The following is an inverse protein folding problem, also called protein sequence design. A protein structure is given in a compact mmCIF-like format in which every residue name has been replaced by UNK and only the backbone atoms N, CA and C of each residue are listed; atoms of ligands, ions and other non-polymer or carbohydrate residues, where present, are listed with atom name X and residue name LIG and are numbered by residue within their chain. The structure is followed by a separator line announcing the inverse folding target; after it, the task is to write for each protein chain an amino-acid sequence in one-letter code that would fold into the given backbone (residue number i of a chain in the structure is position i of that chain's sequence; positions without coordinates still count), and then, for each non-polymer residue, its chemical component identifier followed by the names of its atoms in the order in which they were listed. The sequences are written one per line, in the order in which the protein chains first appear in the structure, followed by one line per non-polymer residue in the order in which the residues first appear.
data_IF_230231151232
#
_entry.id   IF_230231151232
#
_cell.length_a   1.000
_cell.length_b   1.000
_cell.length_c   1.000
_cell.angle_alpha   90.00
_cell.angle_beta   90.00
_cell.angle_gamma   90.00
#
_symmetry.space_group_name_H-M   'P 1'
#
loop_
_entity.id
_entity.type
_entity.pdbx_description
1 polymer ?
#
# COMPACT_ATOMS: atom_id res chain seq x y z
N UNK A 1 -11.83 36.94 77.35
CA UNK A 1 -13.00 37.37 79.07
C UNK A 1 -13.68 38.38 77.96
N UNK A 2 -15.15 37.76 78.43
CA UNK A 2 -16.20 38.70 78.87
C UNK A 2 -17.61 37.02 78.92
N UNK A 3 -18.11 36.94 79.92
CA UNK A 3 -18.86 35.64 80.50
C UNK A 3 -20.29 36.07 80.16
N UNK A 4 -21.00 35.09 79.90
CA UNK A 4 -22.90 35.25 80.57
C UNK A 4 -23.03 34.24 80.73
N UNK A 5 -23.06 33.72 81.85
CA UNK A 5 -23.33 32.30 82.47
C UNK A 5 -25.09 32.76 83.01
N UNK A 6 -25.94 31.97 82.50
CA UNK A 6 -27.50 31.87 83.45
C UNK A 6 -27.88 30.50 83.77
N UNK A 7 -28.27 30.32 84.60
CA UNK A 7 -28.88 29.01 85.40
C UNK A 7 -30.22 29.33 85.98
N UNK A 8 -30.68 28.24 86.00
CA UNK A 8 -32.48 27.96 86.70
C UNK A 8 -33.09 27.12 86.05
N UNK A 9 -33.74 26.12 86.78
CA UNK A 9 -33.93 25.07 88.12
C UNK A 9 -33.99 24.03 87.72
N UNK A 10 -34.07 22.99 88.64
CA UNK A 10 -35.10 21.69 88.40
C UNK A 10 -36.14 21.51 89.61
N UNK A 11 -36.75 20.65 89.45
CA UNK A 11 -37.52 19.45 90.53
C UNK A 11 -37.01 18.05 90.05
N UNK A 12 -37.38 17.61 90.91
CA UNK A 12 -37.34 15.89 91.16
C UNK A 12 -38.84 15.51 90.98
N UNK A 13 -39.04 14.55 90.72
CA UNK A 13 -39.09 13.08 91.57
C UNK A 13 -39.95 11.69 90.62
N UNK A 14 -39.12 10.29 91.60
CA UNK A 14 -40.02 8.78 91.59
C UNK A 14 -40.32 8.26 90.52
N UNK A 15 -39.99 6.93 90.26
CA UNK A 15 -40.44 5.50 90.37
C UNK A 15 -41.92 5.40 89.67
N UNK A 16 -41.45 4.14 88.74
CA UNK A 16 -41.95 2.72 89.38
C UNK A 16 -42.38 2.27 88.34
N UNK A 17 -41.55 0.86 88.06
CA UNK A 17 -41.87 -0.24 87.23
C UNK A 17 -43.35 -1.09 86.81
N UNK A 18 -43.12 -2.04 85.68
CA UNK A 18 -43.98 -3.18 85.76
C UNK A 18 -43.92 -3.25 83.99
N UNK A 19 -43.24 -4.85 83.74
CA UNK A 19 -43.46 -5.75 83.14
C UNK A 19 -44.12 -6.14 82.10
N UNK A 20 -44.02 -6.05 80.49
CA UNK A 20 -44.64 -7.06 79.89
C UNK A 20 -43.88 -7.02 78.45
N UNK A 21 -42.99 -8.12 77.89
CA UNK A 21 -43.18 -9.43 76.59
C UNK A 21 -43.66 -9.21 75.53
N UNK A 22 -42.97 -9.54 74.71
CA UNK A 22 -43.60 -10.42 73.35
C UNK A 22 -43.42 -9.21 72.44
N UNK A 23 -42.92 -9.13 71.34
CA UNK A 23 -42.76 -9.71 70.24
C UNK A 23 -41.43 -9.39 68.98
N UNK A 24 -41.26 -10.78 68.57
CA UNK A 24 -40.01 -10.28 67.55
C UNK A 24 -40.75 -9.40 66.20
N UNK A 25 -40.02 -8.19 66.35
CA UNK A 25 -40.39 -6.50 65.63
C UNK A 25 -39.05 -7.29 64.43
N UNK A 26 -38.70 -8.02 63.51
CA UNK A 26 -38.36 -8.20 61.96
C UNK A 26 -38.32 -6.26 62.30
N UNK A 27 -37.18 -6.15 61.92
CA UNK A 27 -37.06 -4.41 61.50
C UNK A 27 -37.33 -3.93 59.93
N UNK A 28 -38.71 -3.98 60.14
CA UNK A 28 -39.45 -3.38 58.87
C UNK A 28 -38.65 -2.01 58.62
N UNK A 29 -37.62 -2.19 57.98
CA UNK A 29 -36.94 -0.77 57.28
C UNK A 29 -37.92 -0.68 55.79
N UNK A 30 -38.35 0.81 56.03
CA UNK A 30 -39.61 0.98 55.11
C UNK A 30 -39.04 0.83 54.19
N UNK A 31 -39.91 0.01 53.29
CA UNK A 31 -39.47 -0.96 51.97
C UNK A 31 -38.55 0.29 50.95
N UNK A 32 -39.05 1.76 51.09
CA UNK A 32 -38.73 3.13 50.50
C UNK A 32 -37.18 3.40 50.64
N UNK A 33 -36.69 2.95 51.74
CA UNK A 33 -35.17 3.54 52.29
C UNK A 33 -33.93 2.37 51.84
N UNK A 34 -34.79 1.54 51.58
CA UNK A 34 -33.77 0.46 51.03
C UNK A 34 -33.69 0.49 49.44
N UNK A 35 -34.89 0.76 49.07
CA UNK A 35 -35.28 0.89 47.49
C UNK A 35 -34.44 2.28 47.06
N UNK A 36 -34.70 3.12 47.53
CA UNK A 36 -33.68 4.58 47.05
C UNK A 36 -31.72 4.30 47.62
N UNK A 37 -31.92 3.70 48.16
CA UNK A 37 -29.93 3.07 48.87
C UNK A 37 -29.97 2.48 47.47
N UNK A 38 -29.98 1.33 47.45
CA UNK A 38 -29.80 0.38 45.90
C UNK A 38 -30.17 1.35 45.00
N UNK A 39 -31.16 2.26 44.36
CA UNK A 39 -31.28 2.71 43.01
C UNK A 39 -29.98 3.85 42.98
N UNK A 40 -29.93 4.13 44.01
CA UNK A 40 -28.94 5.35 43.61
C UNK A 40 -26.97 4.79 44.12
N UNK A 41 -27.16 3.57 44.35
CA UNK A 41 -25.79 2.56 44.04
C UNK A 41 -25.56 2.15 42.64
N UNK A 42 -26.58 1.77 42.06
CA UNK A 42 -27.29 1.49 40.74
C UNK A 42 -26.59 2.44 39.62
N UNK A 43 -27.28 3.89 40.01
CA UNK A 43 -26.86 5.14 39.31
C UNK A 43 -25.40 5.46 38.97
N UNK A 44 -24.81 5.01 40.68
CA UNK A 44 -23.46 5.16 40.47
C UNK A 44 -22.98 4.12 40.03
N UNK A 45 -23.54 3.01 39.24
CA UNK A 45 -22.11 2.13 38.69
C UNK A 45 -22.25 2.11 37.43
N UNK A 46 -23.56 2.61 37.02
CA UNK A 46 -23.83 2.85 35.54
C UNK A 46 -23.29 4.19 35.30
N UNK A 47 -23.29 4.80 35.89
CA UNK A 47 -22.42 6.33 35.81
C UNK A 47 -20.91 6.46 35.71
N UNK A 48 -20.24 5.24 36.49
CA UNK A 48 -18.63 5.17 36.50
C UNK A 48 -18.55 4.69 35.53
N UNK A 49 -19.21 3.37 34.52
CA UNK A 49 -19.09 2.58 33.73
C UNK A 49 -19.19 3.46 32.70
N UNK A 50 -20.18 4.29 32.06
CA UNK A 50 -20.42 5.23 30.95
C UNK A 50 -19.07 6.04 31.49
N UNK A 51 -18.61 6.46 32.22
CA UNK A 51 -17.61 7.87 32.49
C UNK A 51 -16.14 6.74 31.81
N UNK A 52 -16.00 5.65 32.53
CA UNK A 52 -14.97 4.67 31.87
C UNK A 52 -14.81 4.93 30.46
N UNK A 53 -16.13 4.38 29.83
CA UNK A 53 -16.21 3.96 28.39
C UNK A 53 -16.13 5.86 27.41
N UNK A 54 -16.20 6.77 28.32
CA UNK A 54 -15.80 8.51 27.82
C UNK A 54 -14.59 8.54 27.49
N UNK A 55 -13.44 8.34 29.11
CA UNK A 55 -12.81 8.64 29.47
C UNK A 55 -11.80 7.61 27.84
N UNK A 56 -12.38 6.20 27.87
CA UNK A 56 -11.10 5.14 27.01
C UNK A 56 -11.57 5.97 25.43
N UNK A 57 -12.71 6.76 24.87
CA UNK A 57 -13.15 7.22 24.11
C UNK A 57 -12.25 8.68 23.53
N UNK A 58 -12.19 9.05 24.78
CA UNK A 58 -11.22 10.23 24.46
C UNK A 58 -9.61 9.99 24.16
N UNK A 59 -9.19 9.13 25.60
CA UNK A 59 -8.03 8.76 25.35
C UNK A 59 -7.77 8.22 23.67
N UNK A 60 -8.43 7.37 22.81
CA UNK A 60 -7.96 6.56 21.75
C UNK A 60 -8.12 8.02 20.67
N UNK A 61 -8.76 9.21 20.85
CA UNK A 61 -8.48 10.44 20.19
C UNK A 61 -7.62 10.92 20.53
N UNK A 62 -6.79 11.24 21.67
CA UNK A 62 -5.76 12.01 22.08
C UNK A 62 -4.78 11.27 21.52
N UNK A 63 -4.82 10.09 21.65
CA UNK A 63 -3.32 8.77 20.99
C UNK A 63 -3.43 9.37 19.22
N UNK A 64 -4.63 8.98 18.43
CA UNK A 64 -4.65 9.22 17.15
C UNK A 64 -4.01 11.23 16.75
N UNK A 65 -4.66 11.93 17.55
CA UNK A 65 -3.97 13.10 17.55
C UNK A 65 -2.52 13.02 17.64
N UNK A 66 -2.43 12.47 18.56
CA UNK A 66 -0.44 12.56 19.08
C UNK A 66 -0.02 12.05 18.05
N UNK A 67 -0.31 10.87 17.62
CA UNK A 67 -0.02 10.19 16.52
C UNK A 67 0.15 11.16 14.92
N UNK A 68 -0.78 11.14 14.76
CA UNK A 68 -1.01 12.49 13.90
C UNK A 68 0.60 13.82 13.49
N UNK A 69 0.24 13.99 14.98
CA UNK A 69 1.25 15.27 15.40
C UNK A 69 2.16 15.36 15.29
N UNK A 70 2.92 13.59 15.42
CA UNK A 70 4.35 13.06 15.29
C UNK A 70 4.41 12.91 13.77
N UNK A 71 4.04 12.84 13.18
CA UNK A 71 3.76 12.12 11.47
C UNK A 71 3.65 13.52 10.81
N UNK A 72 3.11 14.66 11.30
CA UNK A 72 3.51 16.24 10.68
C UNK A 72 4.27 16.81 10.75
N UNK A 73 4.86 16.54 12.28
CA UNK A 73 6.29 16.87 12.67
C UNK A 73 7.51 16.31 12.27
N UNK A 74 7.61 15.55 11.99
CA UNK A 74 8.78 14.21 11.30
C UNK A 74 8.51 14.96 9.91
N UNK A 75 7.39 15.19 9.06
CA UNK A 75 7.24 15.68 7.87
C UNK A 75 7.90 17.63 7.67
N UNK A 76 7.58 18.38 8.62
CA UNK A 76 8.40 19.94 8.85
C UNK A 76 9.47 19.49 8.92
N UNK A 77 10.29 18.55 9.60
CA UNK A 77 11.86 18.31 10.00
C UNK A 77 12.35 17.95 8.47
N UNK A 78 11.45 17.33 7.64
CA UNK A 78 12.44 16.26 6.46
C UNK A 78 11.94 17.77 5.54
N UNK A 79 10.76 18.58 5.36
CA UNK A 79 10.95 19.89 4.88
C UNK A 79 12.05 21.35 5.19
N UNK A 80 12.11 21.47 6.48
CA UNK A 80 12.78 22.12 6.61
C UNK A 80 14.39 21.82 6.54
N UNK A 81 14.78 20.73 6.38
CA UNK A 81 16.25 20.19 6.50
C UNK A 81 16.23 20.02 4.75
N UNK A 82 15.01 19.81 3.90
CA UNK A 82 15.58 20.05 2.51
C UNK A 82 15.54 22.10 2.53
N UNK A 83 14.59 22.50 3.28
CA UNK A 83 14.88 24.29 2.51
C UNK A 83 16.73 24.27 2.99
N UNK A 84 16.65 24.08 4.49
CA UNK A 84 18.64 24.33 4.49
C UNK A 84 19.25 23.83 3.84
N UNK A 85 19.36 22.80 2.87
CA UNK A 85 19.92 22.24 1.97
C UNK A 85 19.96 23.40 0.93
N UNK A 86 18.52 23.98 0.41
CA UNK A 86 18.53 24.59 -0.93
C UNK A 86 19.20 26.03 -0.46
N UNK A 87 18.94 26.33 0.79
CA UNK A 87 19.68 27.68 1.24
C UNK A 87 20.92 27.73 1.17
N UNK A 88 21.83 26.51 1.83
CA UNK A 88 23.10 26.10 1.73
C UNK A 88 24.08 26.20 0.36
N UNK A 89 23.22 25.30 -0.47
CA UNK A 89 23.64 24.94 -1.95
C UNK A 89 22.28 25.38 -3.19
N UNK A 90 22.13 26.60 -3.28
CA UNK A 90 21.33 26.94 -4.46
C UNK A 90 21.29 25.65 -5.94
N UNK A 91 22.27 25.35 -6.09
CA UNK A 91 23.00 24.40 -7.43
C UNK A 91 22.14 23.29 -6.57
N UNK A 92 21.51 22.97 -6.02
CA UNK A 92 21.07 21.48 -5.04
C UNK A 92 19.48 21.93 -5.27
N UNK A 93 18.96 22.65 -5.90
CA UNK A 93 17.80 22.99 -6.74
C UNK A 93 17.26 22.32 -7.49
N UNK A 94 18.17 22.00 -8.15
CA UNK A 94 18.23 21.58 -9.35
C UNK A 94 18.63 19.91 -9.55
N UNK A 95 18.95 19.56 -7.93
CA UNK A 95 19.57 17.76 -7.87
C UNK A 95 17.99 17.22 -8.09
N UNK A 96 18.81 16.10 -8.80
CA UNK A 96 17.58 14.57 -8.76
C UNK A 96 17.23 14.55 -7.61
N UNK A 97 17.98 14.31 -6.34
CA UNK A 97 17.35 13.78 -5.37
C UNK A 97 16.30 14.90 -4.59
N UNK A 98 16.75 16.01 -4.48
CA UNK A 98 14.91 16.95 -4.24
C UNK A 98 13.78 16.64 -5.45
N UNK A 99 14.24 16.28 -6.25
CA UNK A 99 13.38 16.21 -7.46
C UNK A 99 12.45 14.25 -7.21
N UNK A 100 13.32 13.64 -6.67
CA UNK A 100 12.46 12.60 -6.11
C UNK A 100 11.83 12.75 -4.80
N UNK A 101 12.27 13.31 -3.62
CA UNK A 101 11.82 13.89 -2.63
C UNK A 101 10.75 14.70 -2.84
N UNK A 102 10.45 15.46 -3.67
CA UNK A 102 9.56 16.22 -3.93
C UNK A 102 8.37 15.05 -4.48
N UNK A 103 8.87 14.19 -5.48
CA UNK A 103 7.90 13.29 -6.55
C UNK A 103 7.41 12.31 -4.77
N UNK A 104 8.17 11.98 -4.04
CA UNK A 104 7.56 10.97 -3.27
C UNK A 104 6.71 11.38 -2.01
N UNK A 105 7.12 12.82 -1.59
CA UNK A 105 6.13 13.50 -0.97
C UNK A 105 4.75 13.45 -2.09
N UNK A 106 4.80 14.21 -3.14
CA UNK A 106 3.25 14.31 -4.13
C UNK A 106 3.09 13.20 -4.38
N UNK A 107 3.41 11.71 -4.45
CA UNK A 107 2.52 10.88 -4.67
C UNK A 107 2.15 10.04 -3.27
N UNK A 108 2.20 10.76 -1.82
CA UNK A 108 1.49 10.53 -0.76
C UNK A 108 0.00 11.33 -0.70
N UNK A 109 -0.10 12.23 -1.51
CA UNK A 109 -1.22 12.78 -1.84
C UNK A 109 -1.90 11.44 -2.45
N UNK A 110 -3.32 11.44 -2.27
CA UNK A 110 -4.32 10.08 -2.76
C UNK A 110 -4.54 10.55 -3.98
N UNK A 111 -5.21 11.99 -4.53
CA UNK A 111 -5.25 12.57 -5.82
C UNK A 111 -4.33 12.45 -7.07
N UNK A 112 -3.28 12.95 -6.58
CA UNK A 112 -1.91 12.76 -7.29
C UNK A 112 -1.64 11.27 -7.66
N UNK A 113 -1.58 10.25 -6.58
CA UNK A 113 -0.99 9.15 -6.47
C UNK A 113 -2.25 8.24 -7.72
N UNK A 114 -3.22 8.64 -7.66
CA UNK A 114 -4.09 7.69 -8.09
C UNK A 114 -4.31 7.95 -9.66
N UNK A 115 -3.77 9.45 -10.06
CA UNK A 115 -3.98 9.88 -11.31
C UNK A 115 -2.87 9.24 -12.00
N UNK A 116 -1.90 9.55 -11.26
CA UNK A 116 -0.09 8.45 -12.27
C UNK A 116 -0.53 7.30 -12.47
N UNK A 117 -0.84 6.58 -11.32
CA UNK A 117 -1.06 5.46 -11.49
C UNK A 117 -1.79 4.65 -12.29
N UNK A 118 -3.01 5.49 -12.76
CA UNK A 118 -4.02 4.83 -13.42
C UNK A 118 -2.97 5.05 -15.24
N UNK A 119 -2.35 6.56 -15.11
CA UNK A 119 -1.65 6.85 -16.55
C UNK A 119 -0.71 5.87 -16.87
N UNK A 120 -0.38 5.16 -15.47
CA UNK A 120 0.75 3.96 -15.88
C UNK A 120 0.01 2.68 -16.61
N UNK A 121 -0.56 2.76 -15.75
CA UNK A 121 -1.61 1.36 -15.70
C UNK A 121 -2.00 1.63 -17.67
N UNK A 122 -2.63 2.61 -18.17
CA UNK A 122 -2.77 2.60 -19.76
C UNK A 122 -1.84 2.57 -20.70
N UNK A 123 -0.77 3.14 -19.82
CA UNK A 123 0.37 3.38 -20.80
C UNK A 123 1.55 2.09 -21.02
N UNK A 124 1.29 1.19 -20.02
CA UNK A 124 1.87 -0.29 -19.95
C UNK A 124 0.87 -0.59 -20.50
N UNK A 125 -0.62 -0.92 -20.45
CA UNK A 125 -1.22 -1.73 -21.07
C UNK A 125 -1.63 -1.65 -22.91
N UNK A 126 -0.90 -0.42 -23.15
CA UNK A 126 -1.06 0.02 -24.76
C UNK A 126 0.41 0.00 -25.15
N UNK A 127 1.29 0.05 -24.51
CA UNK A 127 2.99 0.01 -25.11
C UNK A 127 3.35 -1.33 -25.24
N UNK A 128 3.38 -1.70 -23.52
CA UNK A 128 3.94 -3.35 -23.55
C UNK A 128 2.69 -4.20 -24.15
N UNK A 129 1.38 -4.30 -24.16
CA UNK A 129 0.98 -5.11 -24.38
C UNK A 129 1.24 -5.54 -26.24
N UNK A 130 1.72 -4.04 -27.03
CA UNK A 130 1.71 -3.93 -28.15
C UNK A 130 3.35 -4.61 -28.33
N UNK A 131 4.05 -4.43 -27.66
CA UNK A 131 5.25 -4.98 -27.22
C UNK A 131 5.52 -6.66 -26.91
N UNK A 132 4.63 -6.89 -26.41
CA UNK A 132 4.30 -8.71 -25.90
C UNK A 132 3.72 -8.93 -27.33
N UNK A 133 2.88 -8.63 -28.21
CA UNK A 133 2.34 -9.63 -29.21
C UNK A 133 3.08 -10.12 -29.78
N UNK A 134 2.89 -11.31 -30.58
CA UNK A 134 3.41 -11.95 -31.44
C UNK A 134 3.68 -11.14 -32.86
N UNK A 135 4.76 -10.28 -33.48
CA UNK A 135 4.58 -9.61 -34.61
C UNK A 135 4.73 -10.99 -36.10
N UNK A 136 3.94 -10.80 -36.55
CA UNK A 136 3.43 -11.93 -37.75
C UNK A 136 4.23 -11.82 -38.69
N UNK A 137 5.41 -10.52 -38.90
CA UNK A 137 6.38 -10.45 -39.65
C UNK A 137 7.40 -11.51 -39.58
N UNK A 138 8.14 -11.88 -38.09
CA UNK A 138 8.54 -12.87 -37.67
C UNK A 138 8.03 -14.59 -38.40
N UNK A 139 6.83 -14.52 -38.59
CA UNK A 139 6.05 -15.93 -39.36
C UNK A 139 6.54 -16.74 -40.22
N UNK A 140 7.19 -16.07 -41.03
CA UNK A 140 7.77 -16.02 -42.17
C UNK A 140 9.10 -16.78 -42.47
N UNK A 141 9.80 -16.97 -41.31
CA UNK A 141 10.97 -18.23 -41.08
C UNK A 141 10.68 -19.45 -40.72
N UNK A 142 10.11 -20.22 -41.21
CA UNK A 142 10.18 -21.80 -41.49
C UNK A 142 11.43 -22.09 -41.22
N UNK A 143 11.88 -22.77 -39.78
CA UNK A 143 13.25 -23.41 -39.74
C UNK A 143 13.99 -23.15 -38.56
N UNK A 144 13.74 -21.95 -37.82
CA UNK A 144 14.56 -21.88 -36.83
C UNK A 144 13.62 -21.31 -35.61
N UNK A 145 13.55 -22.32 -34.62
CA UNK A 145 12.66 -21.78 -33.47
C UNK A 145 12.71 -20.79 -32.20
N UNK A 146 12.01 -19.82 -32.50
CA UNK A 146 12.26 -19.10 -31.81
C UNK A 146 12.23 -19.44 -30.10
N UNK A 147 13.40 -19.91 -30.24
CA UNK A 147 13.46 -20.29 -28.60
C UNK A 147 13.74 -19.86 -27.77
N UNK A 148 14.97 -18.85 -27.81
CA UNK A 148 15.17 -17.63 -27.88
C UNK A 148 14.11 -16.39 -27.09
N UNK A 149 14.15 -16.27 -25.53
CA UNK A 149 13.02 -15.18 -25.39
C UNK A 149 13.14 -14.09 -25.85
N UNK A 150 12.10 -13.37 -26.57
CA UNK A 150 12.04 -12.13 -26.96
C UNK A 150 12.24 -11.38 -25.44
N UNK A 151 13.37 -10.13 -25.80
CA UNK A 151 13.53 -9.05 -25.53
C UNK A 151 12.87 -8.15 -25.55
N UNK A 152 12.61 -6.68 -24.85
CA UNK A 152 11.72 -6.26 -24.49
C UNK A 152 12.26 -4.98 -23.71
N UNK A 153 12.49 -3.86 -24.50
CA UNK A 153 13.08 -2.53 -23.83
C UNK A 153 12.00 -1.73 -24.63
N UNK A 154 11.24 -0.99 -23.70
CA UNK A 154 10.16 -0.05 -23.99
C UNK A 154 10.22 1.03 -22.37
N UNK A 155 10.50 2.27 -23.55
CA UNK A 155 10.41 4.01 -22.57
C UNK A 155 9.27 4.71 -22.89
N UNK A 156 8.63 5.03 -21.79
CA UNK A 156 7.24 5.62 -22.00
C UNK A 156 7.24 6.90 -20.56
N UNK A 157 7.22 8.28 -21.28
CA UNK A 157 6.87 9.31 -20.53
C UNK A 157 5.55 9.19 -19.22
N UNK A 158 5.94 9.63 -18.23
CA UNK A 158 4.57 9.71 -17.39
C UNK A 158 4.70 11.65 -17.68
N UNK A 159 3.30 12.06 -17.86
CA UNK A 159 3.21 13.41 -18.00
C UNK A 159 1.87 13.50 -16.73
N UNK A 160 2.24 15.18 -16.31
CA UNK A 160 1.19 16.07 -15.07
C UNK A 160 1.33 16.98 -15.77
N UNK A 161 -0.31 17.32 -15.73
CA UNK A 161 -0.58 18.20 -16.18
C UNK A 161 -0.52 19.73 -14.90
N UNK A 162 0.28 20.29 -15.02
CA UNK A 162 0.32 21.71 -14.20
C UNK A 162 -0.33 22.98 -14.88
N UNK A 163 -1.12 22.98 -14.66
CA UNK A 163 -1.79 24.73 -14.86
C UNK A 163 -3.33 24.98 -14.17
N UNK A 164 -3.88 25.71 -13.84
CA UNK A 164 -5.18 27.01 -12.97
C UNK A 164 -5.77 27.51 -14.34
N UNK A 165 -6.33 26.75 -14.85
CA UNK A 165 -7.58 27.69 -15.85
C UNK A 165 -6.92 27.53 -17.48
N UNK A 166 -6.93 28.66 -18.18
CA UNK A 166 -6.55 28.56 -19.76
C UNK A 166 -5.35 28.27 -19.93
N UNK A 167 -4.13 27.93 -19.34
CA UNK A 167 -2.84 27.46 -19.46
C UNK A 167 -2.91 26.29 -18.77
N UNK A 168 -3.16 25.28 -19.15
CA UNK A 168 -3.01 23.45 -18.77
C UNK A 168 -1.59 23.26 -19.60
N UNK A 169 -0.69 23.06 -18.81
CA UNK A 169 0.65 22.60 -19.93
C UNK A 169 1.16 21.26 -19.57
N UNK A 170 1.01 20.40 -20.27
CA UNK A 170 1.13 18.91 -20.20
C UNK A 170 3.01 19.19 -19.76
N UNK A 171 3.56 18.30 -18.77
CA UNK A 171 5.01 18.24 -18.39
C UNK A 171 5.39 17.06 -17.63
N UNK A 172 6.34 16.35 -18.28
CA UNK A 172 6.94 15.23 -17.99
C UNK A 172 7.37 14.70 -16.26
N UNK A 173 6.80 14.43 -15.68
CA UNK A 173 7.80 14.03 -14.62
C UNK A 173 9.06 13.08 -14.31
N UNK A 174 8.82 12.15 -15.05
CA UNK A 174 9.54 11.01 -14.96
C UNK A 174 9.45 10.07 -16.25
N UNK A 175 10.32 9.55 -16.21
CA UNK A 175 10.33 8.43 -17.31
C UNK A 175 10.21 7.22 -17.06
N UNK A 176 9.76 5.89 -17.30
CA UNK A 176 9.68 4.52 -17.02
C UNK A 176 10.29 3.85 -18.42
N UNK A 177 11.38 2.77 -17.81
CA UNK A 177 12.33 2.20 -19.02
C UNK A 177 11.98 0.60 -18.55
N UNK A 178 10.96 -0.18 -19.25
CA UNK A 178 11.12 -1.61 -18.64
C UNK A 178 11.82 -2.61 -19.71
N UNK A 179 12.76 -3.38 -19.03
CA UNK A 179 13.54 -4.34 -19.67
C UNK A 179 13.00 -5.49 -19.30
N UNK A 180 12.44 -6.71 -19.76
CA UNK A 180 12.33 -7.71 -19.73
C UNK A 180 12.55 -8.70 -21.10
N UNK A 181 12.29 -9.83 -20.19
CA UNK A 181 12.18 -11.14 -21.37
C UNK A 181 11.82 -12.33 -21.22
N UNK A 182 10.39 -11.85 -22.49
CA UNK A 182 9.15 -12.80 -22.51
C UNK A 182 9.56 -14.10 -23.05
N UNK A 183 9.35 -15.29 -21.75
CA UNK A 183 9.19 -16.16 -22.30
C UNK A 183 7.50 -16.86 -22.90
N UNK A 184 7.95 -17.89 -24.12
CA UNK A 184 6.49 -18.01 -24.91
C UNK A 184 5.53 -19.02 -24.34
N UNK A 185 6.24 -19.59 -23.19
CA UNK A 185 5.35 -20.19 -21.96
C UNK A 185 4.29 -19.33 -21.12
N UNK A 186 4.42 -17.98 -21.44
CA UNK A 186 3.83 -16.88 -19.97
C UNK A 186 2.58 -16.61 -20.78
N UNK A 187 1.43 -16.26 -20.24
CA UNK A 187 0.64 -15.58 -20.55
C UNK A 187 0.62 -13.48 -20.27
N UNK A 188 0.58 -13.09 -22.01
CA UNK A 188 0.55 -11.94 -22.06
C UNK A 188 -0.17 -11.03 -21.22
N UNK A 189 -1.58 -11.24 -20.41
CA UNK A 189 -1.94 -10.84 -19.79
C UNK A 189 -1.55 -10.65 -18.32
N UNK A 190 -1.23 -11.65 -17.96
CA UNK A 190 -0.70 -11.79 -16.23
C UNK A 190 0.79 -11.57 -16.29
N UNK A 191 1.51 -11.23 -17.33
CA UNK A 191 2.84 -10.48 -17.89
C UNK A 191 2.74 -9.04 -16.95
N UNK A 192 1.54 -8.67 -17.74
CA UNK A 192 1.16 -7.33 -17.57
C UNK A 192 0.64 -6.87 -16.15
N UNK A 193 -0.27 -7.60 -15.83
CA UNK A 193 -0.42 -7.44 -14.54
C UNK A 193 0.25 -7.54 -13.31
N UNK A 194 1.52 -8.37 -13.16
CA UNK A 194 2.58 -8.66 -12.58
C UNK A 194 3.53 -7.22 -12.80
N UNK A 195 3.35 -6.47 -13.82
CA UNK A 195 4.50 -5.54 -14.42
C UNK A 195 3.13 -4.13 -13.39
N UNK A 196 2.22 -3.98 -13.39
CA UNK A 196 1.42 -3.30 -12.81
C UNK A 196 1.74 -3.44 -11.18
N UNK A 197 0.97 -4.55 -10.80
CA UNK A 197 1.54 -4.52 -9.55
C UNK A 197 2.49 -4.14 -9.07
N UNK A 198 3.70 -4.60 -9.30
CA UNK A 198 5.33 -4.23 -9.21
C UNK A 198 5.07 -2.61 -8.55
N UNK A 199 4.90 -2.01 -9.75
CA UNK A 199 4.98 -0.37 -9.87
C UNK A 199 4.21 0.16 -9.17
N UNK A 200 3.13 -0.16 -8.72
CA UNK A 200 2.11 0.14 -7.55
C UNK A 200 2.77 -0.32 -6.69
N UNK A 201 2.92 -1.17 -5.73
CA UNK A 201 4.10 -1.39 -5.02
C UNK A 201 5.25 -0.52 -4.66
N UNK A 202 6.12 -0.20 -5.88
CA UNK A 202 7.22 0.42 -5.50
C UNK A 202 7.00 1.61 -5.46
N UNK A 203 5.71 2.56 -6.19
CA UNK A 203 5.59 3.55 -5.84
C UNK A 203 4.71 4.14 -4.61
N UNK A 204 4.63 2.97 -3.71
CA UNK A 204 3.82 3.45 -2.80
C UNK A 204 4.54 3.69 -1.49
N UNK A 205 4.61 4.62 -0.77
CA UNK A 205 5.57 5.29 0.30
C UNK A 205 5.24 4.46 1.27
N UNK A 206 5.71 2.82 1.64
CA UNK A 206 5.55 2.43 2.47
C UNK A 206 6.50 2.27 3.37
N UNK A 207 6.39 2.70 4.78
CA UNK A 207 6.90 2.67 5.92
C UNK A 207 7.46 1.08 5.89
N UNK A 208 8.49 0.26 5.72
CA UNK A 208 8.55 -1.10 6.12
C UNK A 208 9.08 -2.23 5.14
N UNK A 209 9.18 -2.05 4.09
CA UNK A 209 9.80 -2.84 2.84
C UNK A 209 10.47 -2.53 1.86
N UNK A 210 11.82 -2.36 3.17
CA UNK A 210 13.25 -2.35 2.62
C UNK A 210 13.72 -3.48 1.49
N UNK A 211 13.13 -4.62 2.11
CA UNK A 211 13.87 -6.03 1.34
C UNK A 211 12.68 -7.18 0.70
N UNK A 212 11.84 -5.61 0.21
CA UNK A 212 10.60 -6.29 -0.69
C UNK A 212 11.33 -6.24 -2.20
N UNK A 213 11.67 -7.91 -2.82
CA UNK A 213 11.86 -8.63 -3.94
C UNK A 213 10.78 -8.47 -5.30
N UNK A 214 10.53 -7.30 -6.44
CA UNK A 214 9.47 -7.83 -6.92
C UNK A 214 9.98 -9.19 -7.77
N UNK A 215 8.92 -10.38 -8.59
CA UNK A 215 9.05 -10.92 -9.57
C UNK A 215 7.92 -10.94 -10.45
N UNK A 216 8.84 -10.73 -11.97
CA UNK A 216 8.22 -10.89 -12.69
C UNK A 216 8.29 -12.56 -13.93
N UNK A 217 7.31 -12.95 -14.21
CA UNK A 217 7.40 -14.26 -14.36
C UNK A 217 8.21 -14.85 -13.59
N UNK A 218 8.00 -15.39 -12.26
CA UNK A 218 8.72 -16.57 -11.45
C UNK A 218 10.50 -15.88 -11.47
N UNK A 219 11.15 -15.19 -11.98
CA UNK A 219 12.45 -14.57 -12.03
C UNK A 219 12.00 -13.18 -11.20
N UNK A 220 13.43 -12.71 -10.53
CA UNK A 220 13.76 -11.27 -9.05
C UNK A 220 13.92 -10.31 -10.76
N UNK A 221 13.43 -9.38 -10.14
CA UNK A 221 13.05 -7.99 -10.96
C UNK A 221 13.91 -6.89 -10.12
N UNK A 222 14.91 -5.90 -10.35
CA UNK A 222 14.98 -4.91 -9.78
C UNK A 222 14.94 -3.59 -9.97
N UNK A 223 14.81 -2.54 -9.12
CA UNK A 223 13.74 -1.57 -10.13
C UNK A 223 14.88 -0.41 -9.59
N UNK A 224 15.21 0.58 -10.19
CA UNK A 224 15.84 1.42 -9.54
C UNK A 224 16.04 2.93 -10.41
N UNK A 225 15.50 3.96 -9.44
CA UNK A 225 16.20 5.36 -10.41
C UNK A 225 17.32 5.56 -11.31
N UNK A 226 17.31 5.41 -12.37
CA UNK A 226 18.81 5.78 -12.36
C UNK A 226 19.15 7.19 -12.36
N UNK A 227 20.62 7.25 -12.17
CA UNK A 227 21.08 8.14 -11.17
C UNK A 227 21.69 9.41 -12.66
N UNK A 228 21.96 8.61 -13.69
CA UNK A 228 22.60 8.78 -14.86
C UNK A 228 22.25 10.05 -15.92
N UNK A 229 20.58 9.36 -15.92
CA UNK A 229 19.98 10.51 -16.81
C UNK A 229 19.71 11.88 -15.89
N UNK A 230 19.76 13.31 -17.03
CA UNK A 230 19.79 14.46 -16.84
C UNK A 230 18.75 14.79 -18.05
N UNK A 231 17.33 15.56 -18.14
CA UNK A 231 17.24 16.45 -16.74
C UNK A 231 15.89 15.68 -16.24
N UNK A 232 15.54 14.46 -16.84
CA UNK A 232 14.22 14.04 -16.78
C UNK A 232 14.72 12.79 -15.46
N UNK A 233 13.90 12.32 -14.47
CA UNK A 233 14.70 11.06 -13.81
C UNK A 233 13.41 9.93 -14.48
N UNK A 234 14.51 9.00 -14.59
CA UNK A 234 14.44 7.41 -15.34
C UNK A 234 13.91 6.71 -14.24
N UNK A 235 12.98 6.03 -14.24
CA UNK A 235 12.90 4.53 -13.83
C UNK A 235 12.88 3.36 -14.15
N UNK A 236 14.07 2.55 -13.74
CA UNK A 236 14.15 1.13 -14.97
C UNK A 236 13.76 0.03 -13.91
N UNK A 237 12.71 -0.47 -14.61
CA UNK A 237 12.65 -2.18 -14.53
C UNK A 237 13.43 -3.15 -15.31
N UNK A 238 14.23 -3.86 -14.34
CA UNK A 238 15.07 -4.73 -15.28
C UNK A 238 14.96 -6.49 -14.86
N UNK A 239 14.47 -6.95 -15.58
CA UNK A 239 14.28 -8.43 -15.04
C UNK A 239 15.79 -8.78 -14.99
N UNK A 240 16.06 -9.75 -13.49
CA UNK A 240 17.70 -10.46 -13.80
C UNK A 240 17.66 -11.80 -14.50
N UNK A 241 18.41 -11.88 -14.51
CA UNK A 241 19.03 -13.51 -15.47
C UNK A 241 19.06 -14.05 -14.58
N UNK A 242 20.01 -14.04 -13.62
CA UNK A 242 20.17 -14.55 -12.43
C UNK A 242 19.29 -15.66 -11.64
N UNK A 243 19.57 -17.08 -11.48
CA UNK A 243 19.10 -17.76 -11.29
C UNK A 243 18.35 -18.98 -12.50
N UNK A 244 18.17 -18.75 -13.43
CA UNK A 244 17.76 -19.84 -14.23
C UNK A 244 19.21 -20.68 -14.78
N UNK A 245 19.12 -21.38 -13.96
CA UNK A 245 20.68 -22.66 -14.09
C UNK A 245 19.67 -24.03 -14.76
N UNK A 246 18.31 -23.37 -15.17
CA UNK A 246 17.95 -24.67 -16.25
C UNK A 246 17.96 -24.47 -17.66
N UNK A 247 19.44 -25.14 -18.17
CA UNK A 247 18.89 -25.13 -19.66
C UNK A 247 17.70 -26.05 -20.09
N UNK A 248 16.89 -25.41 -20.43
CA UNK A 248 15.61 -26.50 -21.47
C UNK A 248 16.37 -26.99 -22.75
N UNK A 249 16.87 -28.08 -22.29
CA UNK A 249 17.27 -28.83 -23.70
C UNK A 249 16.38 -29.55 -24.34
N UNK A 250 15.94 -29.43 -25.30
CA UNK A 250 14.56 -30.00 -26.05
C UNK A 250 15.56 -31.02 -26.55
N UNK A 251 15.08 -32.14 -26.05
CA UNK A 251 15.63 -33.18 -26.85
C UNK A 251 15.18 -33.65 -28.27
N UNK A 252 15.92 -33.80 -29.20
CA UNK A 252 15.54 -34.15 -30.90
C UNK A 252 15.63 -35.33 -30.95
N UNK A 253 14.45 -36.38 -30.79
CA UNK A 253 14.62 -37.22 -31.39
C UNK A 253 14.58 -37.12 -33.02
N UNK A 254 16.15 -38.13 -33.46
CA UNK A 254 16.27 -37.44 -34.90
C UNK A 254 15.57 -38.59 -35.54
N UNK A 255 14.17 -37.87 -36.68
CA UNK A 255 13.30 -38.65 -37.89
C UNK A 255 14.15 -38.90 -38.17
N UNK A 256 14.63 -40.32 -38.67
CA UNK A 256 14.93 -40.62 -39.96
C UNK A 256 13.84 -40.55 -41.10
N UNK A 257 13.99 -39.91 -41.95
CA UNK A 257 13.46 -39.35 -42.91
C UNK A 257 13.55 -40.93 -44.16
N UNK A 258 12.22 -41.75 -44.20
CA UNK A 258 12.46 -42.69 -45.08
C UNK A 258 12.22 -41.91 -46.62
N UNK A 259 13.59 -42.44 -47.38
CA UNK A 259 12.97 -41.97 -48.67
C UNK A 259 12.85 -42.82 -49.56
N UNK A 260 11.36 -42.31 -50.77
CA UNK A 260 10.36 -42.97 -51.31
C UNK A 260 11.19 -43.39 -52.66
N UNK A 261 11.60 -43.78 -52.77
CA UNK A 261 12.01 -44.19 -54.64
C UNK A 261 10.90 -43.90 -55.31
N UNK A 262 11.06 -42.80 -56.27
CA UNK A 262 10.16 -42.41 -57.39
C UNK A 262 10.34 -43.84 -58.73
N UNK A 263 9.80 -44.71 -59.08
CA UNK A 263 10.23 -45.86 -60.54
C UNK A 263 8.82 -44.74 -61.17
N UNK A 264 9.64 -44.13 -62.21
CA UNK A 264 9.50 -43.63 -63.46
C UNK A 264 8.65 -44.91 -64.35
N UNK A 265 7.68 -44.61 -64.63
CA UNK A 265 6.53 -45.06 -65.63
C UNK A 265 6.93 -44.63 -67.35
N UNK A 266 7.46 -45.55 -68.26
CA UNK A 266 7.29 -45.06 -69.01
C UNK A 266 6.48 -45.76 -70.69
N UNK A 267 5.78 -44.67 -71.18
CA UNK A 267 4.45 -44.93 -72.02
C UNK A 267 5.41 -45.43 -73.18
N UNK A 268 4.93 -47.16 -73.87
CA UNK A 268 4.59 -47.50 -75.14
C UNK A 268 3.77 -47.15 -76.21
N UNK A 269 3.85 -46.63 -77.24
CA UNK A 269 2.62 -46.45 -78.22
C UNK A 269 3.61 -47.15 -79.45
N UNK A 270 2.59 -48.24 -79.49
CA UNK A 270 2.88 -49.07 -80.86
C UNK A 270 1.85 -48.86 -81.99
N UNK A 271 1.94 -48.07 -82.79
CA UNK A 271 0.88 -48.18 -84.28
C UNK A 271 1.75 -49.45 -84.88
N UNK A 272 1.02 -50.07 -85.25
CA UNK A 272 0.47 -51.43 -86.94
C UNK A 272 -0.09 -52.12 -86.85
#
# INVERSE_FOLDING_TARGET
MITSTLIAQSPVTKTTNISQQILASQTQLPAFSVMTSAGLALALVALTMYGKLQIDKLEKKVNFEKIRSRELEKKFKLALETIRKMETNPDLVNSRDFNLDYLRMRMSEEVFHFAILNQIKIQIKDKISQALRPHQANQGIIGIASSTGRQIDEIFDVEYETGAGANVAKRVLFRIQIRLIKLPTQATSATISQIIDCLETYLQPVEGEDTWQPTIQGRIAHMHWDQKAKPTPLLVLEQSNEGVNVTFRTNRQPNIAVQQKNYGSKRSGSTR
#
